data_IF_584834797874
#
_entry.id   IF_584834797874
#
_cell.length_a   1.000
_cell.length_b   1.000
_cell.length_c   1.000
_cell.angle_alpha   90.00
_cell.angle_beta   90.00
_cell.angle_gamma   90.00
#
_symmetry.space_group_name_H-M   'P 1'
#
loop_
_entity.id
_entity.type
_entity.pdbx_description
1 polymer ?
#
# COMPACT_ATOMS: atom_id res chain seq x y z
N UNK A 1 67.38 -54.61 11.20
CA UNK A 1 67.18 -53.28 12.22
C UNK A 1 66.66 -52.22 11.14
N UNK A 2 65.60 -52.27 10.88
CA UNK A 2 64.52 -51.42 11.39
C UNK A 2 65.05 -49.92 11.72
N UNK A 3 64.08 -49.17 10.45
CA UNK A 3 63.13 -48.27 10.97
C UNK A 3 62.29 -47.63 9.35
N UNK A 4 61.44 -47.73 9.19
CA UNK A 4 60.66 -47.25 7.83
C UNK A 4 59.63 -46.98 8.52
N UNK A 5 59.37 -45.47 9.41
CA UNK A 5 58.71 -44.54 10.26
C UNK A 5 57.67 -44.02 9.09
N UNK A 6 56.10 -45.34 9.51
CA UNK A 6 55.35 -44.78 8.79
C UNK A 6 54.04 -43.42 9.18
N UNK A 7 53.96 -43.01 7.87
CA UNK A 7 52.56 -41.91 8.27
C UNK A 7 52.11 -41.46 9.33
N UNK A 8 52.03 -40.41 9.67
CA UNK A 8 50.83 -39.97 10.13
C UNK A 8 50.38 -38.18 9.29
N UNK A 9 49.55 -38.16 8.46
CA UNK A 9 48.97 -37.32 7.74
C UNK A 9 48.21 -37.14 8.63
N UNK A 10 48.38 -36.17 9.84
CA UNK A 10 47.61 -35.49 10.69
C UNK A 10 46.76 -34.32 9.87
N UNK A 11 45.02 -34.65 9.27
CA UNK A 11 44.56 -34.08 8.44
C UNK A 11 43.37 -33.31 9.49
N UNK A 12 43.30 -32.39 9.85
CA UNK A 12 42.13 -31.51 10.86
C UNK A 12 40.60 -31.81 9.75
N UNK A 13 39.78 -32.90 10.57
CA UNK A 13 38.59 -32.88 10.18
C UNK A 13 37.86 -31.35 10.19
N UNK A 14 38.07 -30.71 9.07
CA UNK A 14 37.24 -29.97 9.10
C UNK A 14 35.64 -30.02 8.98
N UNK A 15 35.06 -29.81 10.50
CA UNK A 15 33.69 -30.07 10.93
C UNK A 15 33.12 -28.82 9.93
N UNK A 16 32.34 -29.11 8.42
CA UNK A 16 31.39 -28.55 7.80
C UNK A 16 31.13 -27.55 8.74
N UNK A 17 30.28 -26.24 8.44
CA UNK A 17 29.44 -25.56 9.38
C UNK A 17 28.32 -26.01 8.49
N UNK A 18 27.89 -26.51 7.69
CA UNK A 18 26.39 -26.77 7.37
C UNK A 18 25.45 -27.26 8.43
N UNK A 19 25.81 -27.70 9.12
CA UNK A 19 24.35 -27.63 10.30
C UNK A 19 23.98 -26.31 10.70
N UNK A 20 25.05 -25.16 10.83
CA UNK A 20 24.95 -23.74 11.54
C UNK A 20 24.31 -22.84 10.31
N UNK A 21 25.04 -23.02 9.16
CA UNK A 21 24.07 -22.34 8.00
C UNK A 21 22.90 -22.35 7.94
N UNK A 22 22.51 -24.08 7.71
CA UNK A 22 21.14 -24.56 7.46
C UNK A 22 20.49 -24.53 8.00
N UNK A 23 20.86 -24.29 10.24
CA UNK A 23 19.82 -23.46 11.11
C UNK A 23 19.55 -21.87 10.82
N UNK A 24 20.55 -20.98 10.15
CA UNK A 24 20.38 -19.80 9.95
C UNK A 24 19.18 -19.48 9.04
N UNK A 25 19.67 -20.57 7.66
CA UNK A 25 18.45 -20.43 6.94
C UNK A 25 16.87 -20.91 7.09
N UNK A 26 16.65 -21.46 8.01
CA UNK A 26 15.77 -22.30 8.49
C UNK A 26 15.17 -21.27 9.07
N UNK A 27 15.50 -20.33 10.31
CA UNK A 27 15.50 -19.17 11.02
C UNK A 27 15.46 -17.92 10.32
N UNK A 28 15.99 -17.65 9.27
CA UNK A 28 15.33 -16.98 8.35
C UNK A 28 14.55 -16.80 7.77
N UNK A 29 14.03 -17.75 7.46
CA UNK A 29 12.68 -18.30 6.33
C UNK A 29 11.55 -18.18 6.91
N UNK A 30 11.73 -18.58 8.68
CA UNK A 30 10.59 -18.68 9.49
C UNK A 30 10.80 -17.16 9.60
N UNK A 31 11.33 -16.23 10.13
CA UNK A 31 11.21 -15.29 10.72
C UNK A 31 10.43 -14.63 9.07
N UNK A 32 11.04 -14.57 8.51
CA UNK A 32 10.29 -14.20 6.65
C UNK A 32 9.16 -14.38 6.81
N UNK A 33 8.31 -15.67 6.72
CA UNK A 33 7.14 -16.08 6.86
C UNK A 33 6.14 -15.39 7.69
N UNK A 34 6.55 -15.29 8.93
CA UNK A 34 5.95 -14.76 10.06
C UNK A 34 6.05 -13.34 9.97
N UNK A 35 6.73 -12.69 9.26
CA UNK A 35 6.80 -11.12 8.74
C UNK A 35 5.93 -10.77 7.48
N UNK A 36 6.04 -11.79 6.92
CA UNK A 36 5.03 -11.91 5.37
C UNK A 36 3.58 -12.17 5.71
N UNK A 37 3.30 -13.06 6.80
CA UNK A 37 1.85 -13.12 7.30
C UNK A 37 1.08 -12.08 8.15
N UNK A 38 2.52 -11.61 9.29
CA UNK A 38 2.00 -10.38 9.28
C UNK A 38 1.61 -9.11 8.83
N UNK A 39 2.68 -8.69 7.35
CA UNK A 39 1.98 -7.79 6.71
C UNK A 39 0.87 -7.99 5.66
N UNK A 40 0.54 -9.45 5.93
CA UNK A 40 -0.25 -10.02 5.05
C UNK A 40 -1.40 -9.73 5.91
N UNK A 41 -1.74 -9.71 7.29
CA UNK A 41 -2.87 -9.50 8.02
C UNK A 41 -3.21 -7.90 7.38
N UNK A 42 -4.36 -7.57 6.82
CA UNK A 42 -5.18 -6.83 6.53
C UNK A 42 -5.21 -5.76 7.25
N UNK A 43 -4.72 -4.76 7.78
CA UNK A 43 -4.46 -3.66 8.73
C UNK A 43 -6.49 -3.67 8.54
N UNK A 44 -6.45 -3.14 9.99
CA UNK A 44 -8.11 -2.96 10.67
C UNK A 44 -8.36 -1.41 9.82
N UNK A 45 -8.18 -1.63 8.54
CA UNK A 45 -8.71 -0.06 7.56
C UNK A 45 -10.18 -0.23 7.55
N UNK A 46 -10.94 0.74 8.24
CA UNK A 46 -11.82 1.07 8.20
C UNK A 46 -12.73 -0.58 6.85
N UNK A 47 -13.90 -0.86 7.11
CA UNK A 47 -14.71 -1.91 5.72
C UNK A 47 -15.01 -1.01 4.43
N UNK A 48 -14.78 -1.60 3.74
CA UNK A 48 -15.79 -1.15 2.17
C UNK A 48 -16.67 0.03 2.40
N UNK A 49 -17.57 -0.65 3.14
CA UNK A 49 -19.09 -0.07 3.89
C UNK A 49 -18.74 1.21 4.52
N UNK A 50 -17.82 1.01 5.78
CA UNK A 50 -17.41 2.16 6.49
C UNK A 50 -17.01 3.31 5.70
N UNK A 51 -16.50 3.11 4.84
CA UNK A 51 -15.50 4.09 4.10
C UNK A 51 -17.02 4.95 3.53
N UNK A 52 -17.69 4.33 2.35
CA UNK A 52 -18.66 4.69 1.90
C UNK A 52 -19.99 5.20 3.09
N UNK A 53 -20.08 4.73 4.22
CA UNK A 53 -21.43 5.54 4.56
C UNK A 53 -20.53 7.30 5.06
N UNK A 54 -19.26 6.94 5.85
CA UNK A 54 -18.70 8.40 5.75
C UNK A 54 -18.57 9.35 4.87
N UNK A 55 -18.04 8.33 3.53
CA UNK A 55 -18.21 9.50 2.41
C UNK A 55 -19.72 10.12 1.81
N UNK A 56 -20.60 9.27 2.00
CA UNK A 56 -21.96 10.04 1.94
C UNK A 56 -22.41 10.82 2.97
N UNK A 57 -21.98 10.29 4.21
CA UNK A 57 -22.14 11.57 5.20
C UNK A 57 -21.83 13.17 4.66
N UNK A 58 -20.41 12.81 4.38
CA UNK A 58 -19.23 14.43 4.43
C UNK A 58 -20.23 14.42 2.86
N UNK A 59 -19.98 14.19 1.45
CA UNK A 59 -20.28 14.64 0.27
C UNK A 59 -21.44 14.93 0.06
N UNK A 60 -22.80 14.79 1.48
CA UNK A 60 -24.06 14.97 0.61
C UNK A 60 -24.90 14.79 -0.41
N UNK A 61 -24.30 14.47 -1.52
CA UNK A 61 -24.67 14.17 -2.43
C UNK A 61 -24.73 12.68 -2.93
N UNK A 62 -25.99 12.00 -3.50
CA UNK A 62 -25.63 10.80 -3.64
C UNK A 62 -25.24 10.56 -5.29
N UNK A 63 -24.21 10.00 -5.75
CA UNK A 63 -23.59 9.92 -6.85
C UNK A 63 -24.67 9.18 -8.24
N UNK A 64 -24.60 10.00 -9.16
CA UNK A 64 -25.20 9.35 -10.19
C UNK A 64 -25.38 7.98 -10.41
N UNK A 65 -26.23 7.03 -10.50
CA UNK A 65 -26.19 5.59 -10.75
C UNK A 65 -25.88 4.95 -12.02
N UNK A 66 -24.96 4.49 -12.30
CA UNK A 66 -24.34 4.26 -13.63
C UNK A 66 -23.46 4.85 -14.95
N UNK A 67 -22.85 5.40 -13.42
CA UNK A 67 -21.53 5.65 -13.47
C UNK A 67 -20.05 5.84 -12.85
N UNK A 68 -19.13 5.38 -12.71
CA UNK A 68 -18.25 5.58 -11.82
C UNK A 68 -17.62 6.99 -11.75
N UNK A 69 -17.88 7.30 -10.30
CA UNK A 69 -17.51 8.36 -9.87
C UNK A 69 -16.00 8.63 -8.52
N UNK A 70 -15.36 9.54 -8.96
CA UNK A 70 -14.10 9.59 -8.51
C UNK A 70 -14.10 10.97 -7.15
N UNK A 71 -14.24 11.07 -6.19
CA UNK A 71 -14.32 11.99 -4.69
C UNK A 71 -12.70 12.12 -4.65
N UNK A 72 -12.47 13.39 -4.76
CA UNK A 72 -10.97 14.14 -4.40
C UNK A 72 -11.26 14.77 -2.72
N UNK A 73 -10.92 14.33 -2.27
CA UNK A 73 -10.71 14.67 -0.82
C UNK A 73 -9.25 15.95 -0.25
N UNK A 74 -9.87 16.85 0.18
CA UNK A 74 -8.69 17.23 1.16
C UNK A 74 -8.30 17.06 2.75
N UNK A 75 -7.25 16.69 2.73
CA UNK A 75 -6.84 15.82 3.81
C UNK A 75 -6.85 17.00 4.84
N UNK A 76 -6.81 16.55 6.58
CA UNK A 76 -7.20 18.04 7.20
C UNK A 76 -5.25 17.71 7.85
N UNK A 77 -4.80 18.69 8.24
CA UNK A 77 -3.32 18.39 8.76
C UNK A 77 -1.86 18.07 7.92
N UNK A 78 -2.24 17.69 6.37
CA UNK A 78 -1.61 17.81 5.95
C UNK A 78 -1.20 18.96 4.54
N UNK A 79 -0.70 19.57 5.33
CA UNK A 79 -0.06 21.33 4.64
C UNK A 79 0.85 21.29 3.73
N UNK A 80 1.55 20.03 3.10
CA UNK A 80 2.45 20.12 1.84
C UNK A 80 2.83 20.48 0.70
N UNK A 81 1.57 20.77 0.23
CA UNK A 81 1.89 21.25 -1.19
C UNK A 81 0.62 22.43 -1.52
N UNK A 82 0.65 23.50 -2.00
CA UNK A 82 -0.57 23.92 -2.75
C UNK A 82 -1.19 23.03 -3.94
N UNK A 83 -2.82 22.90 -3.59
CA UNK A 83 -3.81 22.03 -4.33
C UNK A 83 -3.47 22.17 -5.60
N UNK A 84 -2.97 21.28 -6.02
CA UNK A 84 -2.78 20.92 -7.52
C UNK A 84 -4.22 21.06 -8.01
N UNK A 85 -4.30 21.20 -9.77
CA UNK A 85 -6.05 20.83 -10.27
C UNK A 85 -6.09 19.53 -9.98
N UNK A 86 -7.33 19.06 -9.50
CA UNK A 86 -7.87 17.97 -9.32
C UNK A 86 -7.54 17.04 -10.67
N UNK A 87 -6.34 15.85 -10.42
CA UNK A 87 -6.45 15.20 -12.02
C UNK A 87 -7.44 14.82 -12.33
N UNK A 88 -7.79 14.79 -13.68
CA UNK A 88 -8.84 14.56 -14.51
C UNK A 88 -8.81 13.31 -14.69
N UNK A 89 -10.26 12.19 -14.37
CA UNK A 89 -10.06 10.77 -14.65
C UNK A 89 -10.62 10.74 -15.46
N UNK A 90 -9.94 10.25 -16.81
CA UNK A 90 -10.78 9.79 -17.81
C UNK A 90 -11.99 8.45 -17.52
N UNK A 91 -13.35 8.91 -18.19
CA UNK A 91 -14.06 7.79 -17.70
C UNK A 91 -14.64 7.70 -16.36
N UNK A 92 -14.30 8.86 -15.68
CA UNK A 92 -14.74 9.00 -14.23
C UNK A 92 -15.91 10.31 -13.98
N UNK A 93 -16.98 10.71 -13.31
CA UNK A 93 -17.71 11.70 -12.71
C UNK A 93 -16.58 11.96 -11.85
N UNK A 94 -15.67 13.19 -11.47
CA UNK A 94 -14.91 13.67 -11.05
C UNK A 94 -16.37 14.88 -9.77
N UNK A 95 -15.55 14.56 -8.33
CA UNK A 95 -16.64 14.98 -7.74
C UNK A 95 -15.56 15.95 -6.80
N UNK A 96 -14.84 17.22 -6.98
CA UNK A 96 -14.05 17.97 -5.47
C UNK A 96 -14.68 18.16 -4.71
N UNK A 97 -14.37 17.57 -3.72
CA UNK A 97 -14.47 18.04 -2.34
C UNK A 97 -13.86 18.67 -1.16
N UNK A 98 -12.61 19.30 -2.02
CA UNK A 98 -11.72 19.77 -1.90
C UNK A 98 -11.95 21.16 -0.78
N UNK A 99 -12.85 21.89 -1.26
CA UNK A 99 -13.48 23.38 -0.51
C UNK A 99 -13.51 23.09 1.49
N UNK A 100 -13.20 22.07 1.91
CA UNK A 100 -13.39 21.59 3.19
C UNK A 100 -12.31 20.44 3.73
N UNK A 101 -11.92 20.56 5.12
CA UNK A 101 -11.35 19.56 5.36
C UNK A 101 -11.56 18.16 5.18
N UNK A 102 -11.14 16.81 5.03
CA UNK A 102 -11.81 15.42 5.50
C UNK A 102 -12.30 15.35 6.53
N UNK A 103 -12.94 14.52 7.54
CA UNK A 103 -12.68 14.24 8.76
C UNK A 103 -11.75 13.43 8.53
N UNK A 104 -11.06 13.12 9.78
CA UNK A 104 -10.33 11.95 10.44
C UNK A 104 -10.85 10.96 10.02
N UNK A 105 -11.88 10.33 9.85
CA UNK A 105 -12.88 9.31 9.60
C UNK A 105 -12.68 8.94 8.04
N UNK A 106 -12.30 9.49 7.06
CA UNK A 106 -12.00 9.62 5.88
C UNK A 106 -10.26 10.20 5.61
N UNK A 107 -9.32 9.44 6.26
CA UNK A 107 -8.21 9.57 5.86
C UNK A 107 -7.34 9.33 4.69
N UNK A 108 -7.98 9.57 3.47
CA UNK A 108 -8.43 8.86 2.01
C UNK A 108 -8.11 10.52 1.20
N UNK A 109 -7.00 10.61 0.42
CA UNK A 109 -7.77 11.66 -0.69
C UNK A 109 -8.05 11.57 -1.72
N UNK A 110 -8.06 10.52 -2.25
CA UNK A 110 -9.09 9.86 -3.43
C UNK A 110 -10.09 8.51 -2.90
N UNK A 111 -11.18 8.35 -3.60
CA UNK A 111 -11.73 7.65 -3.39
C UNK A 111 -12.47 7.34 -4.53
N UNK A 112 -12.50 6.08 -4.89
CA UNK A 112 -13.26 5.79 -6.28
C UNK A 112 -14.66 4.57 -6.27
N UNK A 113 -15.81 4.90 -6.56
CA UNK A 113 -17.07 4.17 -6.63
C UNK A 113 -17.22 3.43 -8.32
N UNK A 114 -17.28 2.33 -8.21
CA UNK A 114 -17.97 1.97 -9.65
C UNK A 114 -19.39 2.42 -9.83
N UNK A 115 -19.93 2.20 -10.44
CA UNK A 115 -21.45 1.90 -11.17
C UNK A 115 -22.78 1.85 -10.42
N UNK A 116 -22.30 0.81 -9.39
CA UNK A 116 -23.21 0.55 -8.54
C UNK A 116 -23.03 1.11 -6.82
N UNK A 117 -22.34 1.42 -6.92
CA UNK A 117 -22.12 2.76 -5.89
C UNK A 117 -20.88 2.11 -4.57
N UNK A 118 -19.96 0.98 -4.93
CA UNK A 118 -19.00 -0.59 -4.42
C UNK A 118 -18.19 0.55 -4.80
N UNK A 119 -17.35 0.36 -3.49
CA UNK A 119 -15.96 1.20 -3.44
C UNK A 119 -14.89 -0.08 -3.74
N UNK A 120 -14.13 1.21 -4.95
CA UNK A 120 -12.90 0.46 -5.90
C UNK A 120 -11.70 0.44 -5.13
N UNK A 121 -11.63 2.09 -5.21
CA UNK A 121 -10.11 2.36 -4.62
C UNK A 121 -10.74 3.53 -3.28
N UNK A 122 -9.91 3.29 -2.32
CA UNK A 122 -9.89 4.48 -1.11
C UNK A 122 -8.03 4.95 -1.07
N UNK A 123 -7.59 5.84 -0.96
CA UNK A 123 -5.96 6.08 -1.19
C UNK A 123 -5.29 7.67 -1.33
N UNK A 124 -4.26 7.38 -2.12
CA UNK A 124 -3.06 8.39 -2.21
C UNK A 124 -3.86 8.98 -3.70
N UNK A 125 -3.54 9.96 -4.17
CA UNK A 125 -3.50 10.20 -5.73
C UNK A 125 -2.55 9.71 -6.17
N UNK A 126 -1.19 9.58 -5.40
CA UNK A 126 -0.28 9.25 -5.95
C UNK A 126 0.43 7.99 -4.87
N UNK A 127 0.91 6.59 -5.51
CA UNK A 127 0.91 5.84 -4.92
C UNK A 127 2.88 5.89 -4.82
N UNK A 128 3.57 5.69 -3.68
CA UNK A 128 4.95 5.65 -3.11
C UNK A 128 5.41 3.93 -4.10
N UNK A 129 6.07 4.59 -4.61
CA UNK A 129 6.88 3.42 -5.83
C UNK A 129 8.79 3.43 -4.87
N UNK A 130 8.71 1.88 -5.39
CA UNK A 130 10.55 2.35 -5.17
C UNK A 130 11.29 3.47 -6.23
N UNK A 131 11.52 4.68 -6.19
CA UNK A 131 11.83 5.34 -7.65
C UNK A 131 10.97 6.82 -7.68
N UNK A 132 9.91 5.96 -7.94
CA UNK A 132 8.56 7.06 -9.03
C UNK A 132 7.59 6.84 -8.47
N UNK A 133 6.51 8.30 -8.16
CA UNK A 133 5.67 7.77 -7.33
C UNK A 133 4.36 7.22 -8.99
N UNK A 134 3.63 6.07 -8.28
CA UNK A 134 2.84 5.67 -9.43
C UNK A 134 1.42 6.89 -9.60
N UNK A 135 0.91 7.00 -10.25
CA UNK A 135 -0.70 7.69 -10.63
C UNK A 135 -1.31 6.35 -10.22
N UNK A 136 -2.24 6.91 -9.02
CA UNK A 136 -3.57 5.64 -8.78
C UNK A 136 -4.42 5.53 -10.12
N UNK A 137 -4.33 6.66 -10.91
CA UNK A 137 -5.32 6.95 -11.92
C UNK A 137 -4.88 5.79 -13.21
N UNK A 138 -3.61 5.39 -13.43
CA UNK A 138 -3.15 4.47 -13.79
C UNK A 138 -3.55 2.98 -13.75
N UNK A 139 -4.31 2.50 -12.70
CA UNK A 139 -4.54 1.59 -12.05
C UNK A 139 -6.21 1.50 -12.06
N UNK A 140 -6.82 2.70 -11.80
CA UNK A 140 -8.30 2.53 -11.92
C UNK A 140 -8.62 1.79 -13.33
N UNK A 141 -8.59 1.93 -13.94
CA UNK A 141 -9.06 0.89 -15.33
C UNK A 141 -9.18 -0.47 -14.92
N UNK A 142 -8.11 -0.86 -14.22
CA UNK A 142 -8.01 -2.48 -14.39
C UNK A 142 -8.93 -2.78 -12.94
N UNK A 143 -8.91 -1.94 -12.10
CA UNK A 143 -9.64 -2.34 -10.41
C UNK A 143 -11.11 -2.17 -10.98
N UNK A 144 -11.73 -1.48 -11.67
CA UNK A 144 -13.06 -1.13 -12.03
C UNK A 144 -13.51 -1.83 -13.10
N UNK A 145 -12.78 -2.87 -14.50
CA UNK A 145 -12.63 -3.68 -14.75
C UNK A 145 -13.31 -5.15 -13.80
N UNK A 146 -12.39 -4.46 -12.97
CA UNK A 146 -12.38 -6.25 -11.65
C UNK A 146 -13.80 -5.96 -10.86
N UNK A 147 -14.71 -5.50 -11.57
CA UNK A 147 -15.75 -5.30 -10.26
C UNK A 147 -16.14 -6.16 -8.77
N UNK A 148 -15.67 -7.26 -9.05
CA UNK A 148 -15.83 -8.13 -8.19
C UNK A 148 -14.67 -8.72 -7.10
N UNK A 149 -14.00 -7.97 -7.28
CA UNK A 149 -12.42 -7.99 -6.77
C UNK A 149 -12.53 -7.17 -5.20
N UNK A 150 -12.16 -7.20 -4.84
CA UNK A 150 -11.48 -7.06 -3.21
C UNK A 150 -10.89 -5.10 -3.13
N UNK A 151 -11.73 -4.84 -2.49
CA UNK A 151 -11.03 -2.75 -3.09
C UNK A 151 -9.69 -2.68 -2.42
N UNK A 152 -9.51 -2.43 -3.32
CA UNK A 152 -7.65 -1.49 -2.68
C UNK A 152 -7.82 -0.24 -1.95
N UNK A 153 -7.67 -0.61 -0.40
CA UNK A 153 -7.46 0.63 -0.09
C UNK A 153 -5.77 0.51 0.52
N UNK A 154 -5.44 1.75 0.81
CA UNK A 154 -4.11 2.32 0.76
C UNK A 154 -4.19 3.20 1.88
N UNK A 155 -3.69 3.16 3.04
CA UNK A 155 -3.42 4.14 4.10
C UNK A 155 -2.69 5.25 3.43
N UNK A 156 -3.09 6.44 3.88
CA UNK A 156 -2.04 7.62 3.06
C UNK A 156 -1.22 8.88 4.35
N UNK A 157 -0.15 8.12 4.33
CA UNK A 157 1.03 8.71 5.26
C UNK A 157 1.52 10.05 4.27
N UNK A 158 0.90 10.66 5.19
CA UNK A 158 1.56 12.36 4.46
C UNK A 158 3.26 12.61 4.82
N UNK A 159 3.45 12.43 3.67
CA UNK A 159 5.41 12.07 3.75
C UNK A 159 5.28 14.39 3.26
N UNK A 160 5.51 14.69 4.00
CA UNK A 160 5.89 16.53 4.12
C UNK A 160 7.40 15.97 3.71
N UNK A 161 7.58 16.67 2.41
CA UNK A 161 9.04 16.38 2.30
C UNK A 161 9.76 17.51 3.46
N UNK A 162 10.92 17.19 3.74
CA UNK A 162 11.19 17.87 4.94
C UNK A 162 12.18 18.30 3.65
N UNK A 163 12.21 20.06 3.43
CA UNK A 163 13.20 20.85 2.97
C UNK A 163 14.58 20.52 3.68
N UNK A 164 15.17 20.68 2.47
CA UNK A 164 17.08 20.52 2.88
C UNK A 164 16.99 21.66 3.47
N UNK A 165 17.75 21.58 4.92
CA UNK A 165 17.94 22.67 5.42
C UNK A 165 19.24 23.29 4.31
N UNK A 166 19.19 24.41 4.17
CA UNK A 166 20.65 24.74 3.24
C UNK A 166 21.05 25.27 4.48
#
# INVERSE_FOLDING_TARGET
MHDATIAEANRPRRRSPLPVGMLLLAVWAAWSAASLAYLAEPSSGASADTIRRQLQAFASSTPPRGQAVAFQLRLAGCGCTPRGPAPTLPGLLNIDLGDRPAPEALPYPLIVLDADGRLVYAGPSHIEGCGAAIPAASLLPRLLAASSATPLILLTHCACPKEPSA
#
